data_IF_459446255807
#
_entry.id   IF_459446255807
#
_cell.length_a   1.000
_cell.length_b   1.000
_cell.length_c   1.000
_cell.angle_alpha   90.00
_cell.angle_beta   90.00
_cell.angle_gamma   90.00
#
_symmetry.space_group_name_H-M   'P 1'
#
loop_
_entity.id
_entity.type
_entity.pdbx_description
1 polymer ?
#
# COMPACT_ATOMS: atom_id res chain seq x y z
N UNK A 1 -14.65 13.88 11.05
CA UNK A 1 -14.35 13.16 11.84
C UNK A 1 -15.00 14.03 13.13
N UNK A 2 -15.45 15.31 13.39
CA UNK A 2 -16.36 15.39 14.83
C UNK A 2 -17.41 15.38 14.74
N UNK A 3 -18.14 15.32 13.66
CA UNK A 3 -19.70 14.72 13.68
C UNK A 3 -19.73 12.62 13.75
N UNK A 4 -18.56 11.90 13.85
CA UNK A 4 -18.80 10.93 13.84
C UNK A 4 -18.23 10.39 14.98
N UNK A 5 -17.55 11.48 15.64
CA UNK A 5 -17.11 11.18 17.21
C UNK A 5 -18.48 11.83 18.10
N UNK A 6 -18.92 13.22 17.79
CA UNK A 6 -20.14 13.09 18.36
C UNK A 6 -21.08 12.40 18.34
N UNK A 7 -21.10 11.68 17.56
CA UNK A 7 -22.26 10.74 17.21
C UNK A 7 -22.35 9.39 18.32
N UNK A 8 -20.71 9.20 18.64
CA UNK A 8 -20.43 7.82 18.93
C UNK A 8 -19.57 6.76 18.03
N UNK A 9 -19.85 6.84 17.01
CA UNK A 9 -19.34 6.06 15.72
C UNK A 9 -17.76 5.70 15.87
N UNK A 10 -17.53 4.69 15.94
CA UNK A 10 -16.53 4.20 15.94
C UNK A 10 -15.35 4.65 14.93
N UNK A 11 -14.43 5.26 14.87
CA UNK A 11 -14.21 6.50 14.05
C UNK A 11 -12.57 6.44 14.26
N UNK A 12 -11.22 6.22 13.04
CA UNK A 12 -10.47 6.04 12.72
C UNK A 12 -9.85 6.73 11.70
N UNK A 13 -8.50 7.73 11.49
CA UNK A 13 -8.08 8.39 10.47
C UNK A 13 -6.79 7.86 9.94
N UNK A 14 -7.16 7.63 8.58
CA UNK A 14 -5.80 7.13 7.43
C UNK A 14 -4.93 8.37 7.47
N UNK A 15 -3.76 8.47 7.67
CA UNK A 15 -3.01 9.50 7.29
C UNK A 15 -1.89 9.01 5.92
N UNK A 16 -1.90 9.66 5.17
CA UNK A 16 -1.45 9.54 3.66
C UNK A 16 0.45 10.77 3.90
N UNK A 17 1.57 9.90 3.69
CA UNK A 17 2.88 10.55 4.38
C UNK A 17 3.04 10.40 2.98
N UNK A 18 3.44 11.58 2.80
CA UNK A 18 4.58 12.36 1.47
C UNK A 18 5.46 12.58 1.86
N UNK A 19 6.74 13.25 1.33
CA UNK A 19 8.00 13.65 1.21
C UNK A 19 7.70 15.56 1.82
N UNK A 20 6.73 16.25 1.32
CA UNK A 20 6.14 17.02 2.49
C UNK A 20 5.53 17.04 3.30
N UNK A 21 5.26 16.33 4.01
CA UNK A 21 4.08 16.25 5.67
C UNK A 21 4.96 15.51 5.82
N UNK A 22 5.95 14.53 5.70
CA UNK A 22 6.29 13.30 6.49
C UNK A 22 6.89 13.91 8.28
N UNK A 23 7.48 15.13 8.08
CA UNK A 23 8.15 15.76 8.93
C UNK A 23 6.85 16.55 10.01
N UNK A 24 5.43 17.00 9.72
CA UNK A 24 4.08 17.23 10.27
C UNK A 24 3.85 15.91 11.02
N UNK A 25 3.37 15.39 10.67
CA UNK A 25 2.13 13.79 10.18
C UNK A 25 3.24 12.51 11.45
N UNK A 26 4.57 12.52 11.25
CA UNK A 26 5.26 11.38 11.90
C UNK A 26 5.76 11.50 13.16
N UNK A 27 5.19 12.23 13.48
CA UNK A 27 5.36 13.04 15.58
C UNK A 27 4.17 11.94 16.64
N UNK A 28 4.64 12.03 17.62
CA UNK A 28 4.17 11.91 18.82
C UNK A 28 2.92 13.02 19.10
N UNK A 29 2.60 13.89 18.18
CA UNK A 29 2.07 15.38 18.46
C UNK A 29 0.85 15.10 17.72
N UNK A 30 1.02 14.79 16.42
CA UNK A 30 -0.10 14.27 15.68
C UNK A 30 -0.88 13.13 15.97
N UNK A 31 -0.23 11.81 16.53
CA UNK A 31 -0.98 10.88 17.14
C UNK A 31 -1.58 11.12 18.73
N UNK A 32 -0.82 12.10 19.93
CA UNK A 32 -1.82 12.65 20.86
C UNK A 32 -2.63 13.41 20.39
N UNK A 33 -2.96 14.14 18.86
CA UNK A 33 -3.83 15.28 18.58
C UNK A 33 -5.31 13.80 17.94
N UNK A 34 -5.21 13.05 17.57
CA UNK A 34 -6.22 12.14 17.01
C UNK A 34 -6.61 11.61 18.42
N UNK A 35 -5.72 11.37 19.19
CA UNK A 35 -6.28 10.44 20.83
C UNK A 35 -7.15 11.37 21.52
N UNK A 36 -6.83 13.12 21.36
CA UNK A 36 -7.60 13.74 21.78
C UNK A 36 -8.77 14.49 21.27
N UNK A 37 -8.72 14.12 20.12
CA UNK A 37 -10.19 13.72 19.08
C UNK A 37 -10.90 12.93 19.38
N UNK A 38 -10.29 11.58 20.43
CA UNK A 38 -11.68 10.37 20.42
C UNK A 38 -11.35 9.65 19.69
N UNK A 39 -9.53 9.77 18.73
CA UNK A 39 -10.40 8.32 17.50
C UNK A 39 -9.59 7.44 17.61
N UNK A 40 -10.18 6.39 17.12
CA UNK A 40 -9.80 4.77 17.72
C UNK A 40 -8.41 4.11 17.07
N UNK A 41 -8.68 4.39 15.99
CA UNK A 41 -7.46 3.73 15.02
C UNK A 41 -6.86 4.71 14.12
N UNK A 42 -6.17 4.10 13.72
CA UNK A 42 -4.99 5.16 12.91
C UNK A 42 -4.10 4.75 11.50
N UNK A 43 -3.93 5.11 10.87
CA UNK A 43 -2.78 4.44 9.52
C UNK A 43 -1.65 5.41 8.65
N UNK A 44 -0.36 4.95 8.84
CA UNK A 44 0.41 5.85 7.86
C UNK A 44 0.60 5.27 6.68
N UNK A 45 -0.17 5.79 5.61
CA UNK A 45 0.04 4.89 4.05
C UNK A 45 1.25 5.80 3.47
N UNK A 46 1.90 5.25 3.12
CA UNK A 46 2.97 6.01 1.97
C UNK A 46 2.62 6.25 0.45
N UNK A 47 2.83 7.60 0.09
CA UNK A 47 1.79 7.71 -0.93
C UNK A 47 3.02 7.06 -2.03
N UNK A 48 1.63 6.49 -3.03
CA UNK A 48 1.93 6.09 -4.09
C UNK A 48 2.21 6.61 -5.45
N UNK A 49 2.56 6.97 -6.15
CA UNK A 49 2.07 7.42 -7.72
C UNK A 49 1.71 6.98 -8.33
N UNK A 50 0.29 6.75 -8.69
CA UNK A 50 -0.82 6.60 -9.63
C UNK A 50 -1.82 7.00 -9.83
N UNK A 51 -2.35 7.72 -11.18
CA UNK A 51 -3.22 8.16 -11.70
C UNK A 51 -2.75 9.06 -12.54
N UNK A 52 -3.63 10.02 -13.30
CA UNK A 52 -3.01 10.77 -14.69
C UNK A 52 -2.33 11.76 -13.61
N UNK A 53 -2.77 12.64 -12.68
CA UNK A 53 -1.64 13.42 -12.20
C UNK A 53 -0.85 13.40 -10.77
N UNK A 54 -0.07 11.99 -11.01
CA UNK A 54 0.57 11.82 -9.86
C UNK A 54 1.67 12.34 -9.87
N UNK A 55 2.82 12.26 -8.98
CA UNK A 55 3.59 13.47 -8.96
C UNK A 55 4.66 13.05 -8.40
N UNK A 56 5.83 12.23 -8.68
CA UNK A 56 7.07 11.32 -8.20
C UNK A 56 7.39 11.84 -7.08
N UNK A 57 7.60 13.57 -6.78
CA UNK A 57 8.62 14.30 -6.46
C UNK A 57 7.79 13.88 -4.92
N UNK A 58 6.71 13.88 -4.46
CA UNK A 58 6.52 13.54 -3.46
C UNK A 58 6.93 11.85 -2.79
N UNK A 59 6.97 11.14 -3.48
CA UNK A 59 7.48 9.94 -2.92
C UNK A 59 8.87 9.78 -1.65
N UNK A 60 8.36 8.79 -1.60
CA UNK A 60 9.55 8.80 -0.23
C UNK A 60 10.58 7.91 -0.25
N UNK A 61 11.81 8.01 0.16
CA UNK A 61 12.98 7.24 0.01
C UNK A 61 12.73 6.07 1.13
N UNK A 62 13.68 4.98 0.91
CA UNK A 62 13.72 3.83 1.31
C UNK A 62 13.61 4.17 2.82
N UNK A 63 14.90 5.32 3.41
CA UNK A 63 15.01 5.67 4.65
C UNK A 63 13.96 6.06 5.28
N UNK A 64 12.81 7.18 4.27
CA UNK A 64 12.13 7.85 4.96
C UNK A 64 10.76 6.92 5.30
N UNK A 65 10.87 5.94 4.11
CA UNK A 65 9.67 4.96 4.89
C UNK A 65 9.84 3.54 5.87
N UNK A 66 11.12 3.59 6.12
CA UNK A 66 11.76 3.12 7.32
C UNK A 66 11.43 3.97 8.56
N UNK A 67 11.89 5.01 8.50
CA UNK A 67 11.36 5.93 9.60
C UNK A 67 9.78 5.80 9.70
N UNK A 68 9.06 5.69 8.79
CA UNK A 68 7.70 5.94 8.78
C UNK A 68 7.24 4.20 9.52
N UNK A 69 7.29 3.29 8.94
CA UNK A 69 7.49 1.48 9.82
C UNK A 69 7.98 1.88 11.22
N UNK A 70 9.52 1.91 11.53
CA UNK A 70 10.08 2.69 13.08
C UNK A 70 8.89 2.94 13.70
N UNK A 71 8.54 4.17 13.45
CA UNK A 71 7.03 5.15 14.04
C UNK A 71 6.16 4.50 14.48
N UNK A 72 5.48 4.03 13.82
CA UNK A 72 4.57 2.44 13.49
C UNK A 72 4.44 1.72 14.81
N UNK A 73 5.34 1.03 14.67
CA UNK A 73 5.76 -0.03 15.51
C UNK A 73 5.97 0.70 16.87
N UNK A 74 6.77 1.72 17.37
CA UNK A 74 6.89 2.33 18.37
C UNK A 74 5.93 2.71 19.19
N UNK A 75 5.13 3.52 18.54
CA UNK A 75 3.91 4.33 19.39
C UNK A 75 2.72 3.68 18.97
N UNK A 76 2.76 2.33 18.45
CA UNK A 76 1.60 1.30 18.65
C UNK A 76 1.87 0.74 19.91
N UNK A 77 3.00 0.53 20.47
CA UNK A 77 3.32 0.00 22.01
C UNK A 77 3.31 1.36 23.05
N UNK A 78 3.05 2.54 22.26
CA UNK A 78 3.28 3.38 23.82
C UNK A 78 2.19 4.56 23.60
N UNK A 79 1.56 4.82 22.53
CA UNK A 79 -0.10 5.31 23.01
C UNK A 79 -1.67 4.67 23.11
N UNK A 80 -2.05 4.95 23.26
CA UNK A 80 -3.55 4.57 23.94
C UNK A 80 -4.43 4.15 22.54
N UNK A 81 -3.76 4.40 21.21
CA UNK A 81 -4.59 4.13 19.75
C UNK A 81 -4.30 3.04 19.20
N UNK A 82 -5.20 2.54 17.94
CA UNK A 82 -5.04 1.36 17.36
C UNK A 82 -3.98 1.68 15.91
N UNK A 83 -2.81 1.19 15.90
CA UNK A 83 -2.49 1.23 14.54
C UNK A 83 -2.65 0.62 13.99
N UNK A 84 -2.92 0.39 12.50
CA UNK A 84 -3.01 -0.75 11.86
C UNK A 84 -1.99 -0.45 10.56
N UNK A 85 -1.65 -1.89 10.24
CA UNK A 85 -0.68 -1.64 9.71
C UNK A 85 -0.81 -3.49 8.55
N UNK A 86 -1.08 -3.27 7.55
CA UNK A 86 -1.71 -4.23 6.79
C UNK A 86 -0.25 -4.59 5.62
N UNK A 87 0.72 -4.00 5.89
CA UNK A 87 1.73 -4.00 4.75
C UNK A 87 2.86 -4.52 5.46
N UNK A 88 2.64 -5.05 6.60
CA UNK A 88 3.73 -6.10 7.36
C UNK A 88 3.35 -7.10 8.00
N UNK A 89 4.10 -8.39 7.98
CA UNK A 89 3.81 -9.33 8.93
C UNK A 89 4.02 -9.07 10.18
N UNK A 90 4.65 -10.05 11.56
CA UNK A 90 4.80 -9.69 12.73
C UNK A 90 6.34 -9.52 12.98
N UNK A 91 6.68 -10.46 11.96
CA UNK A 91 8.39 -10.31 11.94
C UNK A 91 9.15 -8.64 11.27
N UNK A 92 8.07 -7.93 10.72
CA UNK A 92 8.36 -7.14 9.98
C UNK A 92 8.85 -7.04 8.21
N UNK A 93 8.81 -8.28 7.89
CA UNK A 93 8.36 -8.13 6.80
C UNK A 93 7.42 -8.01 5.85
N UNK A 94 7.84 -7.32 4.97
CA UNK A 94 6.84 -6.61 3.95
C UNK A 94 5.81 -7.94 3.46
N UNK A 95 4.15 -7.43 3.13
CA UNK A 95 3.62 -8.09 2.13
C UNK A 95 2.67 -7.23 1.53
N UNK A 96 1.66 -7.87 0.30
CA UNK A 96 0.94 -6.96 -0.32
C UNK A 96 -0.56 -8.08 -0.05
N UNK A 97 -1.71 -7.27 0.77
CA UNK A 97 -3.25 -7.91 0.68
C UNK A 97 -3.40 -8.44 -0.70
N UNK A 98 -3.38 -8.03 -2.29
CA UNK A 98 -3.88 -8.65 -2.77
C UNK A 98 -2.95 -9.69 -3.05
N UNK A 99 -1.81 -10.01 -3.27
CA UNK A 99 -0.94 -11.03 -3.51
C UNK A 99 -1.05 -11.87 -2.45
N UNK A 100 -1.52 -11.84 -1.13
CA UNK A 100 -1.79 -13.29 -0.46
C UNK A 100 -3.66 -13.48 -0.69
N UNK A 101 -4.23 -12.53 -0.99
CA UNK A 101 -5.61 -12.93 -1.79
C UNK A 101 -6.68 -12.40 -0.75
N UNK A 102 -6.41 -11.98 0.43
CA UNK A 102 -6.79 -11.59 1.41
C UNK A 102 -8.25 -10.34 1.45
N UNK A 103 -7.74 -9.66 0.03
CA UNK A 103 -8.69 -8.44 -0.20
C UNK A 103 -8.91 -8.48 -1.94
N UNK A 104 -9.92 -7.45 -2.28
CA UNK A 104 -10.21 -7.54 -3.85
C UNK A 104 -10.99 -6.10 -3.51
N UNK A 105 -10.56 -5.58 -4.39
CA UNK A 105 -11.41 -4.37 -5.23
C UNK A 105 -12.45 -4.73 -5.83
N UNK A 106 -13.71 -3.68 -5.86
CA UNK A 106 -14.40 -3.89 -6.96
C UNK A 106 -14.81 -2.42 -6.61
N UNK A 107 -14.56 -1.84 -8.21
CA UNK A 107 -15.05 -0.27 -8.08
C UNK A 107 -16.23 -0.35 -8.59
N UNK A 108 -16.29 1.44 -8.76
CA UNK A 108 -17.91 1.89 -8.73
C UNK A 108 -18.91 1.39 -9.94
N UNK A 109 -18.04 0.37 -11.21
CA UNK A 109 -18.97 0.01 -11.66
C UNK A 109 -19.16 -1.78 -11.79
N UNK A 110 -18.61 -1.65 -10.51
CA UNK A 110 -19.19 -3.22 -10.52
C UNK A 110 -17.81 -4.28 -10.96
N UNK A 111 -16.90 -3.58 -11.51
CA UNK A 111 -15.18 -4.37 -12.19
C UNK A 111 -14.53 -5.07 -10.91
N UNK A 112 -14.02 -6.03 -10.87
CA UNK A 112 -13.42 -6.59 -9.84
C UNK A 112 -12.06 -6.65 -10.34
N UNK A 113 -11.24 -5.87 -9.54
CA UNK A 113 -10.09 -5.24 -9.65
C UNK A 113 -8.75 -5.86 -8.73
N UNK A 114 -7.48 -6.25 -8.89
CA UNK A 114 -6.84 -6.74 -7.96
C UNK A 114 -6.34 -5.93 -6.65
N UNK A 115 -6.14 -4.72 -6.95
CA UNK A 115 -6.14 -4.01 -6.07
C UNK A 115 -7.19 -2.52 -6.70
N UNK A 116 -6.60 -1.46 -5.69
CA UNK A 116 -7.65 -0.36 -5.86
C UNK A 116 -6.65 0.85 -7.05
N UNK A 117 -5.23 0.48 -6.96
CA UNK A 117 -4.65 0.96 -7.69
C UNK A 117 -4.08 0.40 -9.08
N UNK A 118 -4.33 -1.21 -9.34
CA UNK A 118 -4.31 -2.01 -10.34
C UNK A 118 -6.19 -1.97 -10.87
N UNK A 119 -5.94 -0.66 -11.42
CA UNK A 119 -7.74 -0.46 -12.40
C UNK A 119 -7.77 -1.42 -13.60
N UNK A 120 -7.75 -2.61 -13.64
CA UNK A 120 -7.98 -3.45 -14.81
C UNK A 120 -8.90 -4.59 -14.54
N UNK A 121 -9.62 -4.84 -15.19
CA UNK A 121 -10.47 -5.80 -14.69
C UNK A 121 -11.17 -6.93 -16.02
N UNK A 122 -11.28 -8.33 -15.76
CA UNK A 122 -11.97 -9.04 -16.33
C UNK A 122 -13.31 -9.81 -15.90
N UNK A 123 -13.17 -9.79 -15.09
CA UNK A 123 -14.99 -9.68 -14.34
C UNK A 123 -15.68 -8.96 -13.75
N UNK A 124 -16.85 -8.39 -13.70
CA UNK A 124 -17.80 -8.05 -12.94
C UNK A 124 -18.70 -9.04 -12.02
N UNK A 125 -19.14 -8.00 -10.88
CA UNK A 125 -20.37 -8.69 -9.72
C UNK A 125 -21.84 -9.02 -10.68
N UNK A 126 -21.84 -7.98 -11.72
CA UNK A 126 -22.93 -8.12 -12.58
C UNK A 126 -23.48 -9.20 -13.68
N UNK A 127 -22.23 -9.98 -13.67
CA UNK A 127 -22.22 -10.86 -14.29
C UNK A 127 -22.93 -12.26 -13.58
N UNK A 128 -23.92 -12.59 -14.39
CA UNK A 128 -24.91 -13.55 -13.06
C UNK A 128 -24.09 -14.89 -13.66
N UNK A 129 -23.71 -15.19 -14.80
CA UNK A 129 -23.25 -16.35 -15.79
C UNK A 129 -22.06 -17.29 -14.29
N UNK A 130 -21.56 -16.16 -13.89
CA UNK A 130 -20.42 -16.63 -12.73
C UNK A 130 -20.57 -16.22 -10.93
N UNK A 131 -20.58 -17.27 -10.14
CA UNK A 131 -20.60 -17.16 -8.67
C UNK A 131 -19.42 -16.26 -8.48
N UNK A 132 -19.76 -15.34 -7.18
CA UNK A 132 -18.56 -14.61 -6.67
C UNK A 132 -16.56 -15.17 -6.44
N UNK A 133 -16.60 -16.44 -6.05
CA UNK A 133 -15.57 -17.10 -6.21
C UNK A 133 -15.09 -17.78 -7.25
N UNK A 134 -15.70 -17.69 -8.11
CA UNK A 134 -15.57 -17.86 -9.57
C UNK A 134 -14.54 -16.83 -9.87
N UNK A 135 -15.25 -15.59 -9.91
CA UNK A 135 -14.75 -14.14 -10.30
C UNK A 135 -13.63 -14.32 -9.54
N UNK A 136 -13.34 -14.47 -8.01
CA UNK A 136 -12.28 -13.79 -7.45
C UNK A 136 -11.31 -15.05 -7.54
N UNK A 137 -11.45 -16.48 -8.25
CA UNK A 137 -10.80 -17.19 -9.20
C UNK A 137 -10.32 -16.95 -9.86
N UNK A 138 -10.82 -15.93 -10.84
CA UNK A 138 -10.08 -16.05 -12.35
C UNK A 138 -8.70 -15.69 -12.54
N UNK A 139 -8.56 -16.21 -13.85
CA UNK A 139 -7.56 -16.65 -14.27
C UNK A 139 -6.61 -15.37 -14.28
N UNK A 140 -6.96 -14.40 -14.38
CA UNK A 140 -6.69 -12.56 -14.20
C UNK A 140 -6.15 -12.28 -12.87
N UNK A 141 -7.08 -12.80 -12.14
CA UNK A 141 -6.33 -12.14 -11.34
C UNK A 141 -5.58 -13.45 -10.10
N UNK A 142 -5.56 -14.92 -10.51
CA UNK A 142 -5.06 -15.93 -10.01
C UNK A 142 -3.35 -15.72 -10.79
N UNK A 143 -3.06 -15.13 -11.60
CA UNK A 143 -1.80 -14.64 -12.73
C UNK A 143 -1.48 -13.36 -11.64
N UNK A 144 -2.38 -12.93 -11.63
CA UNK A 144 -1.72 -11.62 -10.78
C UNK A 144 -1.50 -11.80 -9.38
N UNK A 145 -1.82 -12.68 -8.62
CA UNK A 145 -1.46 -13.11 -7.09
C UNK A 145 0.22 -13.74 -7.35
N UNK A 146 -0.11 -14.54 -8.41
CA UNK A 146 1.52 -15.14 -8.73
C UNK A 146 2.27 -14.81 -8.81
N UNK A 147 1.92 -13.81 -10.49
CA UNK A 147 3.46 -12.64 -10.95
C UNK A 147 3.66 -11.87 -9.39
N UNK A 148 2.52 -10.97 -8.05
CA UNK A 148 2.91 -9.84 -7.55
C UNK A 148 4.09 -10.80 -6.95
N UNK A 149 3.35 -11.96 -6.10
CA UNK A 149 4.33 -12.97 -5.00
C UNK A 149 5.95 -13.19 -5.42
N UNK A 150 5.55 -13.88 -6.67
CA UNK A 150 7.21 -14.45 -7.26
C UNK A 150 8.08 -13.03 -7.86
N UNK A 151 7.61 -11.79 -7.68
CA UNK A 151 8.51 -10.64 -8.10
C UNK A 151 8.85 -10.07 -7.08
N UNK A 152 7.83 -9.90 -6.17
CA UNK A 152 8.29 -8.71 -4.75
C UNK A 152 7.59 -8.95 -3.25
N UNK A 153 7.98 -8.98 -2.74
CA UNK A 153 6.90 -9.10 -0.99
C UNK A 153 6.49 -7.16 -0.88
N UNK A 154 7.02 -6.53 -2.14
CA UNK A 154 6.51 -4.73 -1.93
C UNK A 154 5.02 -4.73 -2.74
N UNK A 155 4.82 -3.79 -2.86
CA UNK A 155 3.86 -3.04 -4.20
C UNK A 155 4.47 -3.60 -5.87
N UNK A 156 4.17 -4.59 -6.76
CA UNK A 156 4.41 -4.82 -7.69
C UNK A 156 3.88 -3.35 -9.12
N UNK A 157 3.46 -2.74 -8.38
CA UNK A 157 2.69 -1.77 -9.40
C UNK A 157 3.87 -0.54 -9.55
N UNK A 158 5.04 -0.29 -8.28
CA UNK A 158 5.96 0.54 -8.40
C UNK A 158 6.96 -0.17 -8.53
N UNK A 159 7.24 -1.67 -8.49
CA UNK A 159 8.34 -1.95 -8.47
C UNK A 159 9.01 -2.72 -9.62
N UNK A 160 7.64 -3.38 -10.32
CA UNK A 160 7.84 -4.18 -11.38
C UNK A 160 6.40 -3.78 -12.95
N UNK A 161 6.22 -2.25 -12.56
CA UNK A 161 4.93 -1.73 -13.83
C UNK A 161 5.43 -2.33 -15.34
N UNK A 162 6.06 -2.76 -15.79
CA UNK A 162 6.32 -3.76 -16.87
C UNK A 162 5.64 -4.71 -16.80
N UNK A 163 6.10 -5.34 -15.70
CA UNK A 163 5.52 -7.18 -15.63
C UNK A 163 3.68 -7.13 -15.37
N UNK A 164 3.33 -5.96 -14.89
CA UNK A 164 2.11 -5.69 -14.33
C UNK A 164 1.63 -5.30 -16.08
N UNK A 165 2.26 -4.40 -17.11
CA UNK A 165 1.66 -4.30 -18.18
C UNK A 165 1.69 -5.63 -19.07
N UNK A 166 2.32 -6.72 -19.14
CA UNK A 166 2.42 -7.70 -19.44
C UNK A 166 1.08 -8.46 -19.33
N UNK A 167 0.95 -8.64 -18.21
CA UNK A 167 0.10 -9.35 -17.14
C UNK A 167 -1.15 -8.63 -18.04
N UNK A 168 -1.80 -7.70 -17.79
CA UNK A 168 -3.14 -6.78 -18.19
C UNK A 168 -3.07 -6.98 -19.78
N UNK A 169 -2.04 -7.08 -20.61
CA UNK A 169 -2.03 -7.80 -22.12
C UNK A 169 -2.34 -9.01 -21.95
N UNK A 170 -1.75 -9.89 -21.54
CA UNK A 170 -1.59 -11.31 -21.80
C UNK A 170 -3.28 -11.24 -21.22
N UNK A 171 -4.04 -11.05 -20.28
CA UNK A 171 -5.34 -11.18 -20.35
C UNK A 171 -6.22 -10.64 -21.04
N UNK A 172 -6.19 -9.75 -21.82
CA UNK A 172 -7.09 -8.61 -22.25
C UNK A 172 -7.84 -7.62 -21.22
N UNK A 173 -7.13 -7.71 -20.35
CA UNK A 173 -7.70 -6.69 -19.22
C UNK A 173 -8.02 -5.46 -19.15
N UNK A 174 -9.68 -5.39 -19.45
CA UNK A 174 -9.60 -4.00 -19.56
C UNK A 174 -9.41 -2.51 -18.64
N UNK A 175 -9.14 -1.78 -19.12
CA UNK A 175 -9.62 -0.20 -18.44
C UNK A 175 -10.62 -0.10 -17.37
N UNK A 176 -10.76 -0.38 -15.82
CA UNK A 176 -11.57 -0.30 -15.13
C UNK A 176 -11.78 1.09 -15.16
N UNK A 177 -11.47 2.07 -15.64
CA UNK A 177 -11.62 3.58 -15.37
C UNK A 177 -12.33 4.59 -16.22
N UNK A 178 -12.77 5.94 -15.62
CA UNK A 178 -13.44 6.29 -16.68
C UNK A 178 -12.76 7.19 -17.85
N UNK A 179 -11.51 7.43 -17.17
CA UNK A 179 -10.14 8.12 -17.87
C UNK A 179 -10.06 7.39 -19.41
N UNK A 180 -9.99 6.06 -19.14
CA UNK A 180 -9.42 5.29 -19.92
C UNK A 180 -7.92 5.39 -20.65
N UNK A 181 -6.81 6.20 -19.68
CA UNK A 181 -6.02 5.94 -19.59
C UNK A 181 -5.27 4.98 -18.48
N UNK A 182 -5.50 4.17 -18.09
CA UNK A 182 -4.65 3.30 -17.15
C UNK A 182 -3.62 2.28 -17.37
N UNK A 183 -3.67 2.35 -18.90
CA UNK A 183 -2.45 1.54 -19.54
C UNK A 183 -1.54 2.30 -20.09
N UNK A 184 -1.93 3.51 -20.31
CA UNK A 184 -1.15 4.50 -20.85
C UNK A 184 0.30 5.28 -19.33
N UNK A 185 -0.82 5.33 -18.22
CA UNK A 185 -0.05 6.04 -16.63
C UNK A 185 0.79 4.50 -16.77
N UNK A 186 0.22 3.33 -16.45
CA UNK A 186 1.33 2.23 -16.24
C UNK A 186 2.65 1.85 -16.90
N UNK A 187 1.93 2.26 -18.09
CA UNK A 187 3.31 2.44 -19.16
C UNK A 187 4.51 3.44 -19.13
N UNK A 188 4.06 4.81 -18.92
CA UNK A 188 4.66 5.70 -18.18
C UNK A 188 5.25 5.56 -16.45
N UNK A 189 5.20 4.47 -15.89
CA UNK A 189 5.84 4.51 -14.83
C UNK A 189 7.03 4.05 -14.64
N UNK A 190 7.71 4.47 -13.74
CA UNK A 190 8.89 4.19 -13.43
C UNK A 190 9.44 3.15 -12.52
N UNK A 191 10.22 2.52 -12.14
CA UNK A 191 10.58 1.48 -11.77
C UNK A 191 11.00 1.89 -9.88
N UNK A 192 10.18 1.72 -9.02
CA UNK A 192 10.52 2.81 -7.84
C UNK A 192 10.71 1.73 -6.68
N UNK A 193 11.22 2.35 -5.13
CA UNK A 193 11.25 1.11 -3.99
C UNK A 193 9.95 1.15 -3.71
N UNK A 194 9.28 0.18 -2.61
CA UNK A 194 7.78 0.08 -1.70
C UNK A 194 8.08 -0.05 -0.92
N UNK A 195 7.33 -0.81 -0.20
CA UNK A 195 7.73 -1.57 1.72
C UNK A 195 8.50 -2.63 1.54
N UNK A 196 9.04 -2.74 0.44
CA UNK A 196 9.67 -4.16 0.25
C UNK A 196 11.00 -3.17 0.83
N UNK A 197 11.72 -3.81 1.92
CA UNK A 197 13.34 -3.65 2.32
C UNK A 197 13.93 -4.63 2.60
N UNK A 198 14.20 -5.30 2.16
CA UNK A 198 15.12 -6.61 2.83
C UNK A 198 16.11 -6.66 3.47
N UNK A 199 16.56 -5.12 3.78
CA UNK A 199 17.75 -5.11 4.36
C UNK A 199 17.31 -4.21 6.56
N UNK A 200 15.77 -3.47 6.00
CA UNK A 200 15.47 -2.97 7.02
C UNK A 200 14.43 -3.39 8.12
N UNK A 201 13.98 -4.93 7.93
CA UNK A 201 12.56 -5.33 8.27
C UNK A 201 13.02 -4.73 10.12
N UNK A 202 11.46 -4.14 10.49
CA UNK A 202 11.17 -4.43 11.79
C UNK A 202 10.22 -4.83 12.15
N UNK A 203 10.43 -5.59 13.65
CA UNK A 203 9.87 -6.37 13.92
C UNK A 203 8.84 -5.94 15.19
N UNK A 204 7.33 -6.32 15.33
CA UNK A 204 6.87 -5.76 16.03
C UNK A 204 7.13 -5.86 17.49
N UNK A 205 7.25 -4.71 18.03
CA UNK A 205 7.64 -4.44 19.79
C UNK A 205 6.62 -5.19 20.82
N UNK A 206 5.44 -4.88 20.87
CA UNK A 206 4.71 -5.75 21.28
C UNK A 206 4.25 -6.89 21.31
N UNK A 207 4.51 -7.82 22.09
CA UNK A 207 4.78 -9.14 22.34
C UNK A 207 2.86 -9.74 21.77
N UNK A 208 1.75 -9.09 22.32
CA UNK A 208 0.68 -9.24 21.71
C UNK A 208 0.68 -8.61 20.74
N UNK A 209 0.87 -7.80 20.03
CA UNK A 209 0.76 -7.60 18.54
C UNK A 209 1.42 -8.15 17.37
N UNK A 210 2.19 -8.85 17.92
CA UNK A 210 3.50 -9.83 17.60
C UNK A 210 2.26 -11.07 17.26
N UNK A 211 1.67 -11.48 18.32
CA UNK A 211 1.04 -12.86 17.99
C UNK A 211 -0.13 -12.60 17.48
N UNK A 212 -1.02 -11.47 17.19
CA UNK A 212 -2.19 -11.19 16.90
C UNK A 212 -1.90 -11.18 15.44
N UNK A 213 -0.71 -10.36 14.65
CA UNK A 213 -0.46 -10.32 13.52
C UNK A 213 0.52 -11.70 12.76
N UNK A 214 1.32 -12.90 13.88
CA UNK A 214 1.28 -14.11 13.43
C UNK A 214 -0.04 -14.34 12.95
N UNK A 215 -1.06 -14.61 13.57
CA UNK A 215 -2.44 -15.39 13.49
C UNK A 215 -2.97 -14.80 12.57
N UNK A 216 -3.31 -13.19 12.38
CA UNK A 216 -4.65 -12.76 11.77
C UNK A 216 -4.02 -12.06 10.67
N UNK A 217 -2.91 -11.11 10.59
CA UNK A 217 -1.96 -10.42 9.59
C UNK A 217 -0.24 -10.45 9.16
N UNK A 218 -0.86 -12.15 8.73
CA UNK A 218 0.62 -12.84 8.29
C UNK A 218 0.82 -12.74 6.66
N UNK A 219 1.10 -13.43 5.90
CA UNK A 219 1.69 -13.43 4.72
C UNK A 219 0.87 -14.92 4.24
N UNK A 220 0.54 -15.97 5.15
CA UNK A 220 -0.45 -16.95 5.02
C UNK A 220 0.76 -18.10 4.38
N UNK A 221 1.83 -18.21 4.51
CA UNK A 221 3.42 -19.05 3.68
C UNK A 221 3.51 -18.80 2.25
N UNK A 222 2.50 -17.89 1.36
CA UNK A 222 2.38 -17.30 0.39
C UNK A 222 3.77 -17.29 -0.42
N UNK A 223 4.72 -16.83 0.73
CA UNK A 223 5.90 -16.09 0.40
C UNK A 223 7.30 -17.17 0.36
N UNK A 224 6.64 -17.95 1.30
CA UNK A 224 8.02 -19.35 1.21
C UNK A 224 8.43 -20.20 0.03
N UNK A 225 9.78 -19.98 0.14
CA UNK A 225 10.44 -20.78 -0.76
C UNK A 225 10.80 -20.45 -1.69
N UNK A 226 10.21 -18.36 -1.75
CA UNK A 226 10.26 -17.41 -3.09
C UNK A 226 11.51 -16.74 -3.01
N UNK A 227 12.30 -16.17 -3.86
CA UNK A 227 13.46 -15.48 -4.33
C UNK A 227 12.90 -14.42 -4.50
N UNK A 228 13.04 -13.26 -3.98
CA UNK A 228 13.16 -11.84 -4.27
C UNK A 228 14.21 -10.89 -4.76
N UNK A 229 15.21 -11.84 -4.42
CA UNK A 229 16.90 -10.48 -4.67
C UNK A 229 16.78 -10.59 -5.96
N UNK A 230 16.31 -11.14 -6.76
CA UNK A 230 16.89 -11.03 -8.60
C UNK A 230 15.83 -10.05 -9.11
N UNK A 231 14.42 -9.51 -9.05
CA UNK A 231 13.73 -9.49 -9.45
C UNK A 231 12.90 -7.81 -9.10
N UNK A 232 12.86 -7.79 -7.67
CA UNK A 232 12.27 -6.53 -7.11
C UNK A 232 13.02 -5.37 -6.86
N UNK A 233 12.58 -4.07 -6.88
CA UNK A 233 13.40 -2.76 -6.97
C UNK A 233 14.27 -2.69 -6.07
N UNK A 234 14.54 -3.02 -5.26
CA UNK A 234 15.73 -3.19 -4.12
C UNK A 234 16.97 -3.08 -4.79
N UNK A 235 16.61 -4.49 -5.63
CA UNK A 235 17.88 -5.58 -6.33
C UNK A 235 18.10 -4.89 -7.51
N UNK A 236 17.34 -4.50 -8.30
CA UNK A 236 17.41 -3.98 -10.00
C UNK A 236 17.94 -2.39 -9.87
N UNK A 237 17.80 -1.68 -8.70
CA UNK A 237 18.10 -0.56 -8.50
C UNK A 237 19.57 -0.59 -8.17
N UNK A 238 19.76 -1.67 -6.90
CA UNK A 238 21.21 -1.53 -6.44
C UNK A 238 21.87 -1.95 -7.22
N UNK A 239 21.41 -2.46 -8.56
CA UNK A 239 21.87 -3.03 -9.65
C UNK A 239 22.40 -1.94 -10.93
N UNK A 240 22.00 -0.91 -10.50
CA UNK A 240 21.77 -0.09 -11.51
C UNK A 240 20.98 -0.82 -13.27
N UNK A 241 20.31 -1.88 -12.46
CA UNK A 241 20.17 -2.46 -14.36
C UNK A 241 18.55 -1.50 -14.51
N UNK A 242 18.17 -0.69 -13.68
CA UNK A 242 17.00 0.11 -14.28
C UNK A 242 17.14 1.66 -13.36
N UNK A 243 16.92 2.35 -14.33
CA UNK A 243 17.13 4.23 -13.87
C UNK A 243 16.83 4.54 -12.27
N UNK A 244 17.40 5.67 -11.98
CA UNK A 244 16.95 5.70 -10.44
C UNK A 244 16.46 7.34 -10.88
N UNK A 245 15.46 7.71 -10.46
CA UNK A 245 15.04 9.29 -10.32
C UNK A 245 15.58 9.52 -9.33
N UNK A 246 16.66 10.72 -9.08
CA UNK A 246 16.48 11.87 -8.18
C UNK A 246 15.67 12.60 -8.63
N UNK A 247 14.53 12.80 -8.19
CA UNK A 247 13.84 13.74 -7.45
C UNK A 247 14.58 14.97 -7.03
N UNK A 248 14.63 16.04 -7.67
CA UNK A 248 14.84 17.38 -7.09
C UNK A 248 13.60 17.44 -5.87
N UNK A 249 13.88 17.91 -4.53
CA UNK A 249 12.49 17.31 -3.39
C UNK A 249 11.96 18.52 -3.79
N UNK A 250 10.81 18.50 -3.77
CA UNK A 250 9.23 19.49 -3.91
C UNK A 250 9.53 20.64 -2.72
N UNK A 251 8.54 21.52 -2.86
CA UNK A 251 8.81 22.68 -1.93
C UNK A 251 7.94 22.21 -0.70
N UNK A 252 8.29 22.35 0.59
CA UNK A 252 7.88 21.48 1.98
C UNK A 252 6.59 22.68 1.99
N UNK A 253 5.31 22.36 2.11
CA UNK A 253 4.22 23.87 2.07
C UNK A 253 4.19 22.80 4.41
N UNK A 254 4.70 23.75 4.81
CA UNK A 254 4.16 23.75 6.39
C UNK A 254 2.24 23.07 6.43
N UNK A 255 2.34 22.28 7.15
CA UNK A 255 0.78 21.66 7.74
C UNK A 255 0.04 22.41 9.05
N UNK A 256 -0.64 23.35 8.36
CA UNK A 256 -1.69 24.09 9.63
C UNK A 256 -2.37 23.08 10.40
N UNK A 257 -1.96 22.40 11.39
CA UNK A 257 -2.94 21.30 11.99
C UNK A 257 -3.94 22.12 12.91
N UNK A 258 -4.30 23.25 12.73
CA UNK A 258 -5.61 23.83 12.92
C UNK A 258 -6.71 23.56 12.83
N UNK A 259 -7.27 22.51 12.98
CA UNK A 259 -8.72 22.05 12.67
C UNK A 259 -9.04 22.57 13.74
N UNK A 260 -10.30 23.88 13.59
CA UNK A 260 -10.49 24.61 14.43
C UNK A 260 -11.23 24.04 15.67
N UNK A 261 -10.76 24.43 16.94
CA UNK A 261 -12.19 24.58 17.88
C UNK A 261 -13.59 24.61 17.80
N UNK A 262 -14.46 23.58 17.81
CA UNK A 262 -15.66 24.22 17.50
C UNK A 262 -16.10 23.86 18.49
#
# INVERSE_FOLDING_TARGET
VENCLKNKVFTGVCTSVCKTNIDDLVTEKWVDRLIEMGVFYTWFHVYRPMGPDANEQLCLSPEEMLRIRKFVVEMRAKKPIVFVDAYYDHAGQALCPAATGITHHINPWGGIEPCPIVQFVTDSIHDESKSLVEKFESPFLKDFRELARDTTRGCIVLERPDLLANLVTKHTAKDGTVRATAMAELNAMQVRPSQYNPAGAVPEKSWAYWIAKKLFFNDFAVYDGRDHSAKSAPSLLGRREVGTVEATGPAVVPLDLHIGKS
#
